data_IF_764597288124
#
_entry.id   IF_764597288124
#
_cell.length_a   1.000
_cell.length_b   1.000
_cell.length_c   1.000
_cell.angle_alpha   90.00
_cell.angle_beta   90.00
_cell.angle_gamma   90.00
#
_symmetry.space_group_name_H-M   'P 1'
#
loop_
_entity.id
_entity.type
_entity.pdbx_description
1 polymer ?
#
# COMPACT_ATOMS: atom_id res chain seq x y z
N UNK A 1 2.17 30.86 0.61
CA UNK A 1 1.20 29.97 1.32
C UNK A 1 -0.13 29.54 0.30
N UNK A 2 0.17 28.91 -0.81
CA UNK A 2 -1.21 28.73 -1.60
C UNK A 2 -1.47 26.97 -1.54
N UNK A 3 -1.21 26.64 -0.97
CA UNK A 3 -1.18 24.84 -0.81
C UNK A 3 -2.42 24.36 0.08
N UNK A 4 -2.67 25.10 0.56
CA UNK A 4 -3.99 24.95 1.60
C UNK A 4 -5.45 24.92 1.24
N UNK A 5 -5.67 25.30 -0.20
CA UNK A 5 -7.10 25.71 -1.02
C UNK A 5 -7.59 24.39 -1.71
N UNK A 6 -6.67 23.35 -1.59
CA UNK A 6 -7.43 21.61 -2.56
C UNK A 6 -7.57 21.22 -1.69
N UNK A 7 -7.56 21.08 -0.44
CA UNK A 7 -7.95 19.87 0.93
C UNK A 7 -9.52 20.03 0.74
N UNK A 8 -10.24 21.00 0.35
CA UNK A 8 -11.38 21.32 1.08
C UNK A 8 -12.84 20.70 0.34
N UNK A 9 -12.50 19.75 -0.24
CA UNK A 9 -13.39 19.16 -1.02
C UNK A 9 -13.59 17.69 -1.83
N UNK A 10 -12.47 16.58 -1.40
CA UNK A 10 -12.37 15.48 -1.58
C UNK A 10 -12.75 14.63 -0.54
N UNK A 11 -14.29 14.25 -0.90
CA UNK A 11 -14.99 13.16 0.35
C UNK A 11 -14.38 12.05 0.21
N UNK A 12 -13.86 12.55 1.73
CA UNK A 12 -12.97 11.00 2.15
C UNK A 12 -13.79 10.27 3.15
N UNK A 13 -15.14 10.15 3.03
CA UNK A 13 -16.05 9.59 3.61
C UNK A 13 -16.25 7.94 3.10
N UNK A 14 -15.77 7.58 2.14
CA UNK A 14 -15.37 6.31 1.45
C UNK A 14 -14.18 5.62 2.09
N UNK A 15 -12.84 6.25 2.76
CA UNK A 15 -12.03 5.85 2.61
C UNK A 15 -11.99 5.46 4.04
N UNK A 16 -12.90 4.11 4.39
CA UNK A 16 -12.94 3.35 5.77
C UNK A 16 -12.33 2.02 5.71
N UNK A 17 -11.75 1.80 7.16
CA UNK A 17 -10.88 0.58 6.90
C UNK A 17 -12.07 -0.95 6.43
N UNK A 18 -13.18 -1.05 6.37
CA UNK A 18 -14.44 -1.74 5.81
C UNK A 18 -14.06 -1.43 4.69
N UNK A 19 -13.88 -0.51 3.53
CA UNK A 19 -14.21 -0.50 2.54
C UNK A 19 -12.69 -0.56 1.67
N UNK A 20 -11.40 -0.30 2.39
CA UNK A 20 -10.48 -1.30 2.36
C UNK A 20 -10.23 -2.16 2.35
N UNK A 21 -10.48 -2.58 3.33
CA UNK A 21 -10.73 -4.46 3.34
C UNK A 21 -11.61 -5.15 1.96
N UNK A 22 -12.90 -4.74 1.75
CA UNK A 22 -13.86 -5.15 0.60
C UNK A 22 -12.66 -4.63 -0.62
N UNK A 23 -12.42 -3.64 -1.01
CA UNK A 23 -11.64 -3.52 -2.27
C UNK A 23 -10.45 -4.49 -2.30
N UNK A 24 -9.63 -4.48 -1.23
CA UNK A 24 -8.05 -5.93 -1.02
C UNK A 24 -8.96 -6.91 -1.52
N UNK A 25 -10.06 -7.65 -1.13
CA UNK A 25 -10.52 -8.33 -1.06
C UNK A 25 -11.48 -8.85 -2.80
N UNK A 26 -11.89 -7.63 -3.19
CA UNK A 26 -12.27 -7.42 -4.51
C UNK A 26 -11.18 -7.41 -5.04
N UNK A 27 -10.07 -6.85 -5.23
CA UNK A 27 -8.64 -7.03 -5.96
C UNK A 27 -8.26 -8.44 -5.77
N UNK A 28 -8.47 -9.28 -4.97
CA UNK A 28 -7.61 -10.79 -5.00
C UNK A 28 -6.66 -10.44 -4.30
N UNK A 29 -6.56 -9.68 -2.89
CA UNK A 29 -5.50 -9.71 -1.86
C UNK A 29 -5.88 -11.12 -1.17
N UNK A 30 -4.00 -11.43 -0.55
CA UNK A 30 -4.18 -12.83 0.47
C UNK A 30 -5.00 -12.17 1.79
N UNK A 31 -6.14 -12.98 1.98
CA UNK A 31 -6.74 -12.83 3.10
C UNK A 31 -6.33 -12.57 4.13
N UNK A 32 -4.94 -13.56 5.22
CA UNK A 32 -4.24 -13.13 6.05
C UNK A 32 -3.56 -12.05 6.05
N UNK A 33 -2.97 -11.59 4.98
CA UNK A 33 -2.25 -10.53 4.54
C UNK A 33 -3.36 -8.87 4.41
N UNK A 34 -4.54 -9.22 4.30
CA UNK A 34 -5.32 -7.90 4.54
C UNK A 34 -5.95 -7.91 5.45
N UNK A 35 -6.16 -8.72 6.91
CA UNK A 35 -5.98 -8.60 8.36
C UNK A 35 -4.39 -8.00 8.99
N UNK A 36 -3.24 -8.03 8.35
CA UNK A 36 -1.75 -7.37 8.67
C UNK A 36 -1.52 -6.23 8.58
N UNK A 37 -2.29 -5.60 7.42
CA UNK A 37 -2.83 -4.27 6.42
C UNK A 37 -3.24 -4.05 7.40
N UNK A 38 -4.82 -4.11 7.65
CA UNK A 38 -5.84 -3.39 8.67
C UNK A 38 -5.67 -3.17 9.83
N UNK A 39 -4.59 -4.58 10.48
CA UNK A 39 -4.39 -4.02 11.98
C UNK A 39 -3.14 -3.23 12.08
N UNK A 40 -2.54 -2.97 11.10
CA UNK A 40 -1.31 -1.53 10.61
C UNK A 40 -2.17 -0.18 10.74
N UNK A 41 -2.87 -0.62 9.86
CA UNK A 41 -3.66 0.43 9.83
C UNK A 41 -4.75 1.31 11.24
N UNK A 42 -5.31 0.14 11.76
CA UNK A 42 -5.55 0.45 12.87
C UNK A 42 -5.57 0.83 14.01
N UNK A 43 -3.94 0.26 14.13
CA UNK A 43 -2.96 0.95 14.98
C UNK A 43 -2.08 2.44 14.86
N UNK A 44 -2.49 2.84 13.62
CA UNK A 44 -2.37 4.04 13.40
C UNK A 44 -3.30 5.22 13.29
N UNK A 45 -4.42 4.49 13.24
CA UNK A 45 -5.74 5.41 13.56
C UNK A 45 -5.93 5.51 15.32
N UNK A 46 -5.63 4.58 15.81
CA UNK A 46 -5.69 4.55 17.28
C UNK A 46 -3.94 5.10 17.86
N UNK A 47 -3.47 5.58 17.33
CA UNK A 47 -2.16 6.79 17.70
C UNK A 47 -2.52 8.30 17.00
N UNK A 48 -3.26 8.52 15.79
CA UNK A 48 -3.34 9.64 15.15
C UNK A 48 -4.59 10.35 14.92
N UNK A 49 -5.72 9.57 14.92
CA UNK A 49 -6.96 9.70 14.41
C UNK A 49 -7.29 9.41 13.23
N UNK A 50 -8.53 9.04 13.20
CA UNK A 50 -9.39 8.76 12.06
C UNK A 50 -8.69 9.88 10.50
N UNK A 51 -8.79 10.94 11.08
CA UNK A 51 -8.99 12.43 9.91
C UNK A 51 -7.54 12.04 9.65
N UNK A 52 -6.94 12.42 10.67
CA UNK A 52 -5.20 12.33 10.58
C UNK A 52 -4.65 10.93 9.40
N UNK A 53 -5.44 9.74 9.37
CA UNK A 53 -5.31 8.85 9.08
C UNK A 53 -5.90 8.63 7.35
N UNK A 54 -6.88 9.40 7.31
CA UNK A 54 -7.18 9.54 5.78
C UNK A 54 -6.29 10.51 4.98
N UNK A 55 -6.49 11.05 5.53
CA UNK A 55 -5.19 12.78 4.92
C UNK A 55 -3.58 11.39 4.76
N UNK A 56 -3.48 11.16 5.71
CA UNK A 56 -1.94 10.23 5.14
C UNK A 56 -2.30 9.51 4.02
N UNK A 57 -3.42 8.28 4.50
CA UNK A 57 -3.36 7.67 2.88
C UNK A 57 -3.73 7.90 1.69
N UNK A 58 -4.54 9.22 1.42
CA UNK A 58 -4.58 9.73 0.01
C UNK A 58 -2.94 10.16 -0.26
N UNK A 59 -3.05 10.61 0.71
CA UNK A 59 -1.12 11.06 -0.03
C UNK A 59 -0.45 10.03 0.26
N UNK A 60 -0.62 8.80 0.21
CA UNK A 60 0.68 7.63 -0.01
C UNK A 60 1.10 8.01 -1.21
N UNK A 61 0.03 8.09 -2.39
CA UNK A 61 0.81 8.27 -4.06
C UNK A 61 2.06 7.50 -4.01
N UNK A 62 1.63 5.84 -4.62
CA UNK A 62 2.72 5.44 -4.83
C UNK A 62 4.25 5.36 -3.80
N UNK A 63 3.42 5.59 -2.35
CA UNK A 63 4.55 5.29 -1.70
C UNK A 63 4.17 4.23 -0.57
N UNK A 64 5.36 3.38 0.08
CA UNK A 64 5.17 2.43 0.96
C UNK A 64 4.72 2.88 2.02
N UNK A 65 3.78 2.22 2.67
CA UNK A 65 3.45 2.61 4.09
C UNK A 65 4.74 2.52 5.22
N UNK A 66 5.23 3.44 6.12
CA UNK A 66 6.30 3.19 7.25
C UNK A 66 5.76 1.61 7.71
N UNK A 67 4.65 1.40 7.94
CA UNK A 67 4.73 0.17 8.40
C UNK A 67 5.68 -1.16 8.10
N UNK A 68 5.58 -0.72 6.48
CA UNK A 68 6.23 -2.00 5.74
C UNK A 68 7.51 -1.38 4.56
N UNK A 69 8.42 -0.42 5.09
CA UNK A 69 9.47 0.32 4.87
C UNK A 69 10.65 0.00 5.38
N UNK A 70 10.39 -0.75 6.68
CA UNK A 70 11.32 -1.30 7.45
C UNK A 70 11.83 -2.69 6.72
N UNK A 71 13.27 -3.00 5.81
CA UNK A 71 13.50 -4.26 4.99
C UNK A 71 13.70 -5.63 5.83
N UNK A 72 13.95 -5.93 6.95
CA UNK A 72 13.70 -6.92 7.61
C UNK A 72 12.33 -7.12 7.55
N UNK A 73 11.59 -6.35 8.17
CA UNK A 73 9.38 -6.40 8.32
C UNK A 73 9.36 -6.72 6.71
N UNK A 74 9.58 -6.37 5.74
CA UNK A 74 9.27 -6.17 4.55
C UNK A 74 10.02 -7.71 3.89
N UNK A 75 10.85 -8.17 4.01
CA UNK A 75 11.68 -9.68 3.73
C UNK A 75 10.43 -10.69 4.95
N UNK A 76 10.14 -10.50 5.97
CA UNK A 76 9.38 -11.02 6.65
C UNK A 76 7.84 -11.52 6.22
N UNK A 77 7.18 -10.11 5.48
CA UNK A 77 6.24 -10.29 4.19
C UNK A 77 6.56 -10.99 3.16
N UNK A 78 7.46 -11.13 2.54
CA UNK A 78 7.87 -11.64 1.45
C UNK A 78 7.56 -13.44 2.02
N UNK A 79 8.42 -13.73 2.97
CA UNK A 79 8.72 -15.13 3.05
C UNK A 79 7.11 -15.56 3.85
N UNK A 80 6.60 -14.91 4.19
CA UNK A 80 5.17 -15.03 4.80
C UNK A 80 4.14 -15.05 3.60
N UNK A 81 3.66 -14.34 2.66
CA UNK A 81 2.83 -14.16 1.32
C UNK A 81 3.54 -14.55 -0.35
N UNK A 82 4.95 -15.09 0.13
CA UNK A 82 5.54 -15.18 -1.35
C UNK A 82 4.94 -15.59 -2.33
N UNK A 83 3.95 -16.78 -2.58
CA UNK A 83 3.45 -17.38 -3.50
C UNK A 83 2.40 -15.68 -4.23
N UNK A 84 1.88 -15.20 -3.57
CA UNK A 84 0.78 -13.91 -3.85
C UNK A 84 1.81 -12.78 -4.14
N UNK A 85 2.72 -12.46 -3.42
CA UNK A 85 3.60 -11.34 -4.05
C UNK A 85 4.46 -11.63 -4.72
N UNK A 86 4.70 -12.95 -5.64
CA UNK A 86 5.16 -12.90 -7.15
C UNK A 86 4.42 -12.77 -7.65
N UNK A 87 3.02 -13.17 -7.91
CA UNK A 87 2.04 -13.25 -8.86
C UNK A 87 2.02 -12.00 -8.75
N UNK A 88 1.53 -10.98 -7.56
CA UNK A 88 1.33 -9.63 -7.89
C UNK A 88 2.66 -9.15 -8.84
N UNK A 89 4.03 -8.91 -8.63
CA UNK A 89 4.99 -8.62 -9.21
C UNK A 89 4.95 -8.99 -10.72
N UNK A 90 4.43 -10.12 -10.97
CA UNK A 90 4.43 -10.44 -12.53
C UNK A 90 3.03 -9.75 -12.77
N UNK A 91 2.01 -9.62 -12.63
CA UNK A 91 0.65 -8.93 -12.97
C UNK A 91 1.50 -7.22 -12.76
N UNK A 92 2.58 -6.81 -12.41
CA UNK A 92 2.41 -5.66 -12.55
C UNK A 92 3.71 -5.39 -13.89
N UNK A 93 4.49 -5.98 -13.36
CA UNK A 93 5.55 -6.34 -14.83
C UNK A 93 4.52 -6.17 -16.08
N UNK A 94 3.19 -7.36 -16.36
CA UNK A 94 2.85 -7.23 -17.47
C UNK A 94 1.41 -6.00 -17.61
N UNK A 95 1.16 -5.29 -16.56
CA UNK A 95 0.43 -3.90 -16.53
C UNK A 95 1.30 -2.94 -16.80
N UNK A 96 2.70 -2.77 -16.67
CA UNK A 96 3.44 -1.36 -16.85
C UNK A 96 4.23 -1.57 -17.74
N UNK A 97 4.32 -2.42 -18.20
CA UNK A 97 5.15 -3.55 -19.30
C UNK A 97 7.01 -2.54 -18.89
N UNK A 98 7.01 -2.87 -17.24
CA UNK A 98 8.01 -2.61 -16.69
C UNK A 98 9.01 -3.88 -15.96
N UNK A 99 9.82 -4.38 -15.78
CA UNK A 99 10.83 -5.13 -15.21
C UNK A 99 10.41 -4.08 -13.92
N UNK A 100 10.32 -5.86 -12.76
CA UNK A 100 10.23 -5.15 -10.92
C UNK A 100 11.36 -4.52 -10.21
N UNK A 101 12.70 -4.76 -10.68
CA UNK A 101 13.65 -4.10 -10.74
C UNK A 101 13.90 -2.86 -11.33
N UNK A 102 13.32 -2.57 -12.56
CA UNK A 102 12.87 -1.00 -12.98
C UNK A 102 12.46 -0.36 -11.84
N UNK A 103 11.19 -0.54 -11.64
CA UNK A 103 10.08 -0.14 -10.76
C UNK A 103 10.38 -0.03 -9.56
N UNK A 104 11.74 -0.40 -9.06
CA UNK A 104 12.69 -0.45 -8.15
C UNK A 104 13.59 0.13 -7.65
N UNK A 105 13.72 0.97 -8.85
CA UNK A 105 15.09 1.37 -9.02
C UNK A 105 15.65 2.98 -7.88
N UNK A 106 14.73 3.38 -6.96
CA UNK A 106 14.68 3.85 -6.13
C UNK A 106 14.70 3.20 -4.71
N UNK A 107 14.92 2.04 -4.49
CA UNK A 107 15.32 1.22 -3.53
C UNK A 107 16.20 0.25 -3.78
N UNK A 108 16.87 0.33 -4.43
CA UNK A 108 17.75 -0.74 -5.27
C UNK A 108 18.60 -1.24 -3.89
N UNK A 109 18.91 -0.23 -3.37
CA UNK A 109 19.86 -1.15 -2.16
C UNK A 109 19.06 -2.00 -1.17
N UNK A 110 18.10 -2.47 -1.06
CA UNK A 110 17.39 -3.40 -0.26
C UNK A 110 17.42 -4.18 -1.10
N UNK A 111 17.20 -5.68 -0.18
CA UNK A 111 17.48 -6.89 -0.44
C UNK A 111 16.17 -6.74 -1.43
N UNK A 112 15.86 -8.10 -2.19
CA UNK A 112 15.42 -8.15 -3.48
C UNK A 112 13.40 -8.51 -2.91
N UNK A 113 13.56 -9.73 -1.64
CA UNK A 113 12.16 -9.84 -0.96
C UNK A 113 11.35 -8.83 -0.71
N UNK A 114 12.34 -7.66 -0.09
CA UNK A 114 12.22 -6.24 0.04
C UNK A 114 11.32 -5.20 -0.67
N UNK A 115 12.09 -5.24 -1.55
CA UNK A 115 12.05 -4.43 -3.18
C UNK A 115 10.54 -4.79 -3.85
N UNK A 116 10.27 -6.18 -3.68
CA UNK A 116 8.83 -7.08 -4.30
C UNK A 116 8.15 -6.39 -3.32
N UNK A 117 8.09 -6.64 -2.33
CA UNK A 117 7.16 -6.55 -0.91
C UNK A 117 6.85 -4.77 -1.20
N UNK A 118 8.01 -4.12 -1.17
CA UNK A 118 6.94 -2.85 -0.77
C UNK A 118 6.84 -1.73 -2.54
N UNK A 119 7.39 -3.15 -3.32
CA UNK A 119 6.79 -2.75 -4.86
C UNK A 119 5.14 -2.85 -4.72
N UNK A 120 4.90 -4.24 -4.63
CA UNK A 120 3.37 -4.62 -4.59
C UNK A 120 2.28 -4.04 -3.82
N UNK A 121 3.00 -3.39 -2.24
CA UNK A 121 2.11 -2.85 -1.44
C UNK A 121 1.96 -1.05 -2.03
N UNK A 122 2.87 -0.59 -2.15
CA UNK A 122 2.55 0.63 -2.62
C UNK A 122 1.82 1.08 -3.64
N UNK A 123 2.06 0.18 -4.76
CA UNK A 123 1.00 -0.21 -6.00
C UNK A 123 -0.24 -0.25 -5.70
N UNK A 124 -0.23 -1.53 -4.92
CA UNK A 124 -1.68 -1.58 -4.83
C UNK A 124 -2.63 -1.65 -3.69
N UNK A 125 -2.04 -0.77 -3.00
CA UNK A 125 -2.70 0.23 -2.10
C UNK A 125 -2.69 1.75 -2.74
N UNK A 126 -1.90 2.00 -3.63
CA UNK A 126 -2.03 3.49 -4.09
C UNK A 126 -3.76 3.14 -5.04
N UNK A 127 -3.85 2.56 -5.72
CA UNK A 127 -4.55 2.03 -6.80
C UNK A 127 -5.90 1.85 -6.15
N UNK A 128 -6.34 1.21 -4.72
CA UNK A 128 -6.94 0.85 -3.86
C UNK A 128 -7.75 2.56 -3.81
N UNK A 129 -6.93 3.41 -2.83
CA UNK A 129 -7.37 4.39 -2.63
C UNK A 129 -7.61 5.57 -3.73
N UNK A 130 -7.00 5.49 -5.08
CA UNK A 130 -7.74 5.74 -6.19
C UNK A 130 -8.54 5.45 -6.49
N UNK A 131 -9.36 4.15 -6.19
CA UNK A 131 -10.67 4.03 -6.96
C UNK A 131 -12.14 4.17 -5.65
N UNK A 132 -11.54 4.49 -4.19
CA UNK A 132 -11.91 4.97 -3.28
C UNK A 132 -12.42 6.52 -3.05
N UNK A 133 -11.62 7.02 -3.92
CA UNK A 133 -11.61 8.85 -3.94
C UNK A 133 -11.87 9.45 -4.69
#
# INVERSE_FOLDING_TARGET
MRDFLWMNNKNLDNISLNNLEKKMNEKGFDDDFIKEIIQAFKQRIDKQGEKQFKNWLVNLHFNCPDEFQNEEKAVQVYDKYCSWIESEVNNLEDETKLSWERQTEDIKELDEKARKTQLVIRHRLSEIVLDLN
#
